data_IF_730065233692
#
_entry.id   IF_730065233692
#
_cell.length_a   1.000
_cell.length_b   1.000
_cell.length_c   1.000
_cell.angle_alpha   90.00
_cell.angle_beta   90.00
_cell.angle_gamma   90.00
#
_symmetry.space_group_name_H-M   'P 1'
#
loop_
_entity.id
_entity.type
_entity.pdbx_description
1 polymer ?
#
# COMPACT_ATOMS: atom_id res chain seq x y z
N UNK A 1 -55.76 -7.19 29.55
CA UNK A 1 -56.82 -8.00 28.83
C UNK A 1 -57.32 -6.59 28.13
N UNK A 2 -57.10 -6.99 26.50
CA UNK A 2 -57.59 -6.46 25.04
C UNK A 2 -58.25 -5.39 25.58
N UNK A 3 -58.24 -4.57 24.88
CA UNK A 3 -59.02 -4.05 23.16
C UNK A 3 -58.76 -3.66 22.10
N UNK A 4 -58.52 -3.43 21.28
CA UNK A 4 -58.54 -2.23 20.30
C UNK A 4 -57.48 -1.00 19.69
N UNK A 5 -56.91 -1.57 19.13
CA UNK A 5 -56.58 -1.31 17.54
C UNK A 5 -57.44 -0.59 16.45
N UNK A 6 -58.04 0.06 16.43
CA UNK A 6 -59.08 1.01 14.84
C UNK A 6 -58.74 2.11 15.36
N UNK A 7 -57.98 2.80 14.43
CA UNK A 7 -58.41 4.42 13.33
C UNK A 7 -57.38 4.93 13.35
N UNK A 8 -56.54 4.53 12.23
CA UNK A 8 -55.77 5.48 11.65
C UNK A 8 -55.88 5.73 10.43
N UNK A 9 -56.31 7.28 10.04
CA UNK A 9 -55.83 7.68 8.94
C UNK A 9 -57.16 7.69 8.00
N UNK A 10 -58.44 8.14 8.21
CA UNK A 10 -59.30 8.67 7.19
C UNK A 10 -58.70 10.40 6.79
N UNK A 11 -57.76 10.01 5.32
CA UNK A 11 -57.85 11.62 4.83
C UNK A 11 -58.29 11.12 3.45
N UNK A 12 -59.09 11.25 2.88
CA UNK A 12 -59.55 10.77 1.17
C UNK A 12 -60.12 12.20 0.70
N UNK A 13 -59.42 12.21 -0.24
CA UNK A 13 -59.89 12.84 -1.48
C UNK A 13 -58.73 13.35 -2.28
N UNK A 14 -59.73 13.65 -3.43
CA UNK A 14 -58.72 14.13 -5.23
C UNK A 14 -57.58 13.65 -5.38
N UNK A 15 -57.97 13.10 -6.79
CA UNK A 15 -58.71 12.81 -7.15
C UNK A 15 -58.59 12.91 -8.86
N UNK A 16 -59.11 12.04 -10.00
CA UNK A 16 -58.92 11.98 -11.51
C UNK A 16 -57.58 11.42 -12.64
N UNK A 17 -58.26 10.55 -13.02
CA UNK A 17 -57.74 10.02 -14.43
C UNK A 17 -56.81 9.26 -14.95
N UNK A 18 -57.71 8.05 -14.98
CA UNK A 18 -57.66 6.69 -15.84
C UNK A 18 -57.81 7.23 -17.30
N UNK A 19 -56.43 6.45 -18.36
CA UNK A 19 -57.09 5.75 -19.69
C UNK A 19 -55.73 5.91 -19.99
N UNK A 20 -56.01 4.55 -20.69
CA UNK A 20 -55.45 3.88 -22.38
C UNK A 20 -53.59 3.87 -22.80
N UNK A 21 -53.06 3.51 -22.64
CA UNK A 21 -52.87 2.17 -23.99
C UNK A 21 -52.93 3.00 -25.06
N UNK A 22 -51.59 2.88 -25.85
CA UNK A 22 -51.29 1.62 -26.30
C UNK A 22 -49.65 1.69 -27.17
N UNK A 23 -49.66 0.88 -27.86
CA UNK A 23 -48.02 0.04 -28.22
C UNK A 23 -47.33 1.13 -29.28
N UNK A 24 -46.44 1.49 -29.67
CA UNK A 24 -45.44 0.68 -30.67
C UNK A 24 -44.12 1.80 -31.12
N UNK A 25 -43.41 0.76 -31.82
CA UNK A 25 -42.28 1.09 -32.36
C UNK A 25 -40.74 1.05 -31.68
N UNK A 26 -40.19 0.12 -32.42
CA UNK A 26 -38.60 -0.63 -32.03
C UNK A 26 -38.11 0.77 -32.70
N UNK A 27 -36.79 1.16 -32.12
CA UNK A 27 -35.72 1.32 -33.31
C UNK A 27 -34.92 1.34 -32.90
N UNK A 28 -34.34 0.49 -33.52
CA UNK A 28 -32.45 -0.43 -33.64
C UNK A 28 -32.21 0.85 -34.80
N UNK A 29 -30.76 1.51 -33.80
CA UNK A 29 -30.22 2.48 -34.56
C UNK A 29 -28.37 1.77 -35.17
N UNK A 30 -27.98 1.23 -35.79
CA UNK A 30 -26.87 0.65 -36.16
C UNK A 30 -25.68 1.70 -36.08
N UNK A 31 -24.57 1.16 -36.28
CA UNK A 31 -22.96 1.87 -35.69
C UNK A 31 -22.91 2.58 -36.71
N UNK A 32 -21.94 4.02 -36.89
CA UNK A 32 -20.96 4.95 -37.61
C UNK A 32 -19.92 5.17 -36.55
N UNK A 33 -18.98 5.79 -37.78
CA UNK A 33 -17.62 5.42 -37.06
C UNK A 33 -16.73 6.59 -36.07
N UNK A 34 -15.65 5.80 -35.47
CA UNK A 34 -14.93 6.45 -35.09
C UNK A 34 -13.97 7.49 -35.46
N UNK A 35 -13.83 8.43 -35.22
CA UNK A 35 -13.26 9.33 -35.98
C UNK A 35 -11.93 9.80 -35.22
N UNK A 36 -10.62 9.15 -35.98
CA UNK A 36 -9.63 9.90 -35.13
C UNK A 36 -9.10 10.99 -35.78
N UNK A 37 -8.04 11.80 -34.26
CA UNK A 37 -7.86 12.98 -34.21
C UNK A 37 -6.56 13.45 -35.27
N UNK A 38 -7.18 13.99 -36.38
CA UNK A 38 -6.28 14.53 -37.13
C UNK A 38 -5.92 16.08 -36.57
N UNK A 39 -4.58 16.13 -36.64
CA UNK A 39 -3.53 17.24 -36.31
C UNK A 39 -4.22 18.73 -37.33
N UNK A 40 -4.52 19.55 -36.35
CA UNK A 40 -4.19 20.42 -36.89
C UNK A 40 -3.13 21.55 -37.56
N UNK A 41 -2.88 21.22 -38.55
CA UNK A 41 -1.91 22.34 -39.39
C UNK A 41 -2.41 23.77 -39.67
N UNK A 42 -2.30 24.65 -39.03
CA UNK A 42 -2.43 26.11 -39.18
C UNK A 42 -2.09 26.71 -40.63
N UNK A 43 -2.30 26.35 -41.10
CA UNK A 43 -2.18 26.95 -42.69
C UNK A 43 -2.29 28.45 -42.30
N UNK A 44 -1.31 29.51 -42.19
CA UNK A 44 -0.99 30.99 -42.52
C UNK A 44 -1.18 31.37 -43.54
N UNK A 45 -1.95 32.01 -44.27
CA UNK A 45 -2.00 32.37 -45.41
C UNK A 45 -2.32 33.77 -45.51
N UNK A 46 -0.90 34.86 -45.65
CA UNK A 46 -0.39 35.59 -45.86
C UNK A 46 -0.88 36.53 -47.10
N UNK A 47 -1.97 37.26 -47.17
CA UNK A 47 -2.14 38.11 -48.80
C UNK A 47 -1.32 39.59 -47.92
N UNK A 48 0.02 39.82 -48.65
CA UNK A 48 1.00 41.06 -48.59
C UNK A 48 0.09 41.92 -49.68
N UNK A 49 -0.66 42.77 -49.49
CA UNK A 49 -0.86 44.04 -50.10
C UNK A 49 -0.61 45.73 -50.14
N UNK A 50 0.16 45.87 -50.69
CA UNK A 50 0.94 47.07 -50.66
C UNK A 50 0.82 48.44 -52.04
N UNK A 51 0.48 49.36 -51.54
CA UNK A 51 0.62 50.76 -52.15
C UNK A 51 -0.29 51.87 -51.40
N UNK A 52 0.34 52.23 -50.96
CA UNK A 52 0.99 54.17 -51.41
C UNK A 52 0.18 55.01 -50.91
N UNK A 53 0.52 55.67 -49.79
CA UNK A 53 -0.83 57.42 -49.35
C UNK A 53 -0.11 57.81 -47.97
N UNK A 54 0.65 58.92 -48.14
CA UNK A 54 0.94 59.29 -47.20
C UNK A 54 1.74 59.58 -45.82
N UNK A 55 2.75 60.40 -45.59
CA UNK A 55 3.95 60.87 -44.60
C UNK A 55 3.76 61.06 -43.06
N UNK A 56 2.33 60.56 -42.54
CA UNK A 56 2.41 60.29 -41.28
C UNK A 56 1.45 58.90 -40.91
N UNK A 57 2.26 57.95 -40.40
CA UNK A 57 2.14 57.01 -39.43
C UNK A 57 3.00 55.84 -39.53
N UNK A 58 4.59 55.56 -39.78
CA UNK A 58 5.15 54.27 -39.75
C UNK A 58 5.91 54.27 -38.78
N UNK A 59 5.61 54.33 -37.36
CA UNK A 59 6.56 53.49 -35.88
C UNK A 59 5.40 52.61 -35.32
N UNK A 60 4.59 52.19 -35.80
CA UNK A 60 4.13 51.03 -35.30
C UNK A 60 3.94 49.30 -35.36
N UNK A 61 4.90 48.95 -36.14
CA UNK A 61 4.67 47.36 -36.86
C UNK A 61 6.38 46.31 -36.50
N UNK A 62 6.47 46.71 -34.90
CA UNK A 62 7.66 45.88 -34.54
C UNK A 62 7.73 45.56 -33.06
N UNK A 63 6.51 45.17 -32.83
CA UNK A 63 5.87 45.16 -31.02
C UNK A 63 5.28 43.52 -30.95
N UNK A 64 4.97 42.84 -32.09
CA UNK A 64 4.04 41.55 -32.12
C UNK A 64 5.15 40.31 -32.07
N UNK A 65 6.09 40.17 -32.31
CA UNK A 65 6.43 39.05 -32.45
C UNK A 65 7.91 38.38 -31.29
N UNK A 66 7.84 39.60 -30.15
CA UNK A 66 9.06 39.52 -29.16
C UNK A 66 8.17 38.42 -27.85
N UNK A 67 6.48 38.58 -28.11
CA UNK A 67 6.48 38.32 -26.69
C UNK A 67 5.32 36.79 -26.94
N UNK A 68 5.31 36.31 -27.57
CA UNK A 68 5.75 34.63 -27.39
C UNK A 68 6.17 33.46 -27.08
N UNK A 69 7.55 33.78 -26.71
CA UNK A 69 8.53 33.48 -26.05
C UNK A 69 8.79 33.60 -25.08
N UNK A 70 7.63 34.76 -24.41
CA UNK A 70 8.08 34.78 -23.27
C UNK A 70 6.88 34.14 -21.94
N UNK A 71 6.19 33.35 -22.64
CA UNK A 71 5.07 32.18 -22.30
C UNK A 71 5.50 30.93 -22.69
N UNK A 72 6.14 30.48 -22.94
CA UNK A 72 6.38 28.99 -22.67
C UNK A 72 6.26 28.79 -21.23
N UNK A 73 5.33 27.45 -20.51
CA UNK A 73 5.49 27.45 -19.57
C UNK A 73 6.90 26.77 -18.95
N UNK A 74 7.74 26.89 -18.88
CA UNK A 74 9.17 25.91 -18.25
C UNK A 74 8.77 25.19 -17.00
N UNK A 75 7.52 24.30 -17.53
CA UNK A 75 7.20 23.11 -17.15
C UNK A 75 8.41 22.29 -16.42
N UNK A 76 9.41 22.87 -15.91
CA UNK A 76 10.61 22.05 -15.31
C UNK A 76 9.30 21.10 -14.17
N UNK A 77 9.93 19.57 -15.00
CA UNK A 77 9.38 18.42 -14.02
C UNK A 77 10.05 18.79 -13.44
N UNK A 78 9.74 19.40 -11.62
CA UNK A 78 10.33 19.51 -10.62
C UNK A 78 10.71 18.39 -10.31
N UNK A 79 11.73 17.63 -10.05
CA UNK A 79 12.85 17.03 -9.37
C UNK A 79 12.58 17.34 -8.02
N UNK A 80 11.74 17.28 -7.66
CA UNK A 80 11.71 18.00 -6.27
C UNK A 80 12.58 16.30 -5.40
N UNK A 81 13.80 17.00 -4.91
CA UNK A 81 14.91 16.33 -4.03
C UNK A 81 14.80 16.11 -3.17
N UNK A 82 15.15 15.53 -2.14
CA UNK A 82 15.42 14.97 -0.60
C UNK A 82 15.54 16.52 -0.04
N UNK A 83 16.26 17.18 -0.69
CA UNK A 83 16.10 19.13 -0.01
C UNK A 83 15.04 19.58 -0.11
N UNK A 84 13.70 18.83 -1.01
CA UNK A 84 12.39 19.92 -0.98
C UNK A 84 11.70 18.92 0.22
N UNK A 85 11.88 18.05 0.49
CA UNK A 85 10.93 17.02 1.57
C UNK A 85 11.81 17.78 3.19
N UNK A 86 13.12 18.13 2.77
CA UNK A 86 13.94 18.94 4.20
C UNK A 86 13.53 20.73 4.46
N UNK A 87 13.34 20.73 3.53
CA UNK A 87 12.83 22.36 3.40
C UNK A 87 11.56 22.53 3.64
N UNK A 88 10.89 21.62 3.08
CA UNK A 88 9.53 22.04 3.66
C UNK A 88 8.41 22.20 4.79
N UNK A 89 7.82 22.63 4.69
CA UNK A 89 7.29 22.95 6.01
C UNK A 89 6.31 21.66 6.42
N UNK A 90 6.52 21.80 7.78
CA UNK A 90 5.89 20.34 8.26
C UNK A 90 4.33 19.89 8.04
N UNK A 91 3.67 19.37 7.13
CA UNK A 91 2.96 19.27 6.75
C UNK A 91 1.35 18.77 7.43
N UNK A 92 0.99 19.92 8.44
CA UNK A 92 0.16 19.82 9.21
C UNK A 92 -1.44 19.35 8.83
N UNK A 93 -1.57 19.72 7.63
CA UNK A 93 -2.87 19.69 7.20
C UNK A 93 -3.53 18.51 6.39
N UNK A 94 -2.52 18.03 5.60
CA UNK A 94 -2.01 16.81 4.40
C UNK A 94 -1.73 15.54 4.96
N UNK A 95 -0.53 15.56 5.95
CA UNK A 95 0.16 14.50 6.88
C UNK A 95 1.00 13.64 5.60
N UNK A 96 1.20 14.13 4.41
CA UNK A 96 1.33 12.94 3.44
C UNK A 96 2.26 13.93 2.33
N UNK A 97 3.68 13.42 2.05
CA UNK A 97 4.17 14.40 1.46
C UNK A 97 4.41 13.27 0.20
N UNK A 98 3.80 13.55 -0.68
CA UNK A 98 4.23 12.34 -1.93
C UNK A 98 4.89 12.84 -3.31
N UNK A 99 6.36 12.91 -3.13
CA UNK A 99 7.20 13.77 -4.40
C UNK A 99 7.72 12.40 -4.84
N UNK A 100 7.93 10.80 -4.70
CA UNK A 100 7.48 9.51 -5.53
C UNK A 100 7.03 9.84 -6.65
N UNK A 101 5.53 10.04 -6.16
CA UNK A 101 4.71 10.17 -6.87
C UNK A 101 3.59 8.48 -7.21
N UNK A 102 4.25 7.92 -6.33
CA UNK A 102 3.57 6.43 -6.12
C UNK A 102 2.12 6.11 -5.26
N UNK A 103 1.68 7.76 -4.83
CA UNK A 103 0.55 7.11 -4.06
C UNK A 103 -0.85 8.39 -4.70
N UNK A 104 -2.07 7.09 -5.12
CA UNK A 104 -2.98 7.98 -5.75
C UNK A 104 -3.65 9.16 -5.10
N UNK A 105 -4.00 10.16 -5.50
CA UNK A 105 -5.45 10.96 -5.00
C UNK A 105 -6.20 10.20 -4.01
N UNK A 106 -7.33 9.56 -4.04
CA UNK A 106 -7.23 8.61 -3.35
C UNK A 106 -7.24 7.98 -2.17
N UNK A 107 -5.57 7.59 -2.19
CA UNK A 107 -4.77 7.04 -1.54
C UNK A 107 -4.13 7.91 -0.41
N UNK A 108 -3.91 8.91 -0.68
CA UNK A 108 -3.69 10.38 -0.13
C UNK A 108 -4.61 10.51 0.90
N UNK A 109 -5.86 10.87 0.49
CA UNK A 109 -6.93 10.85 1.36
C UNK A 109 -7.29 10.34 2.28
N UNK A 110 -7.02 8.87 1.53
CA UNK A 110 -7.49 8.04 2.61
C UNK A 110 -6.39 7.76 4.42
N UNK A 111 -5.11 7.92 3.61
CA UNK A 111 -4.06 7.57 4.49
C UNK A 111 -4.25 8.80 5.67
N UNK A 112 -4.38 10.47 5.21
CA UNK A 112 -4.53 11.17 5.47
C UNK A 112 -5.75 11.64 6.52
N UNK A 113 -6.81 10.94 6.51
CA UNK A 113 -8.18 10.56 6.91
C UNK A 113 -8.07 10.10 8.01
N UNK A 114 -7.57 8.76 8.11
CA UNK A 114 -7.08 7.63 8.85
C UNK A 114 -5.53 8.79 10.06
N UNK A 115 -4.88 9.35 9.76
CA UNK A 115 -3.47 9.71 10.60
C UNK A 115 -4.34 11.19 11.13
N UNK A 116 -5.45 11.76 10.63
CA UNK A 116 -6.28 12.48 11.87
C UNK A 116 -7.19 12.17 12.63
N UNK A 117 -7.49 11.00 12.63
CA UNK A 117 -8.23 10.02 13.28
C UNK A 117 -7.45 9.63 14.48
N UNK A 118 -6.16 9.23 14.42
CA UNK A 118 -5.10 8.71 15.36
C UNK A 118 -4.69 10.08 15.74
N UNK A 119 -4.37 10.97 15.56
CA UNK A 119 -3.87 12.49 16.55
C UNK A 119 -5.05 12.91 17.49
N UNK A 120 -6.15 13.14 16.55
CA UNK A 120 -7.59 12.95 17.53
C UNK A 120 -7.85 11.99 18.40
N UNK A 121 -7.23 11.02 18.89
CA UNK A 121 -7.77 9.58 19.53
C UNK A 121 -6.62 9.95 20.41
N UNK A 122 -5.27 10.05 20.15
CA UNK A 122 -4.01 9.57 20.85
C UNK A 122 -3.02 10.65 21.00
N UNK A 123 -3.48 11.66 20.02
CA UNK A 123 -2.34 12.76 20.26
C UNK A 123 -1.05 12.16 20.03
N UNK A 124 -0.40 10.90 18.93
CA UNK A 124 0.52 10.93 18.37
C UNK A 124 0.07 11.40 17.07
N UNK A 125 1.12 11.89 16.35
CA UNK A 125 1.22 12.46 15.09
C UNK A 125 2.11 11.58 14.36
N UNK A 126 1.97 11.10 13.07
CA UNK A 126 2.71 10.59 11.91
C UNK A 126 3.01 11.32 10.74
N UNK A 127 3.32 11.43 10.71
CA UNK A 127 3.96 12.00 8.80
C UNK A 127 4.41 11.06 7.82
N UNK A 128 3.42 11.13 6.80
CA UNK A 128 4.05 9.77 5.20
C UNK A 128 5.13 10.80 4.53
N UNK A 129 6.21 10.28 3.93
CA UNK A 129 7.13 10.59 2.75
C UNK A 129 7.10 9.65 2.05
N UNK A 130 6.81 10.02 0.83
CA UNK A 130 7.03 8.93 -0.03
C UNK A 130 8.25 9.66 -1.36
N UNK A 131 9.26 8.71 -1.86
CA UNK A 131 10.19 8.76 -2.62
C UNK A 131 10.57 8.18 -3.59
N UNK A 132 10.56 8.58 -4.65
CA UNK A 132 11.27 7.46 -6.04
C UNK A 132 12.53 7.10 -5.56
N UNK A 133 14.07 7.59 -4.97
CA UNK A 133 15.37 7.71 -4.89
C UNK A 133 15.89 8.49 -4.15
N UNK A 134 16.66 8.16 -2.83
CA UNK A 134 17.25 9.01 -2.62
C UNK A 134 18.76 8.71 -2.98
N UNK A 135 19.55 9.85 -3.29
CA UNK A 135 20.56 10.66 -3.89
C UNK A 135 21.70 10.78 -2.70
N UNK A 136 21.42 11.61 -1.71
CA UNK A 136 22.09 11.86 -0.96
C UNK A 136 22.38 10.75 0.49
N UNK A 137 21.21 10.88 0.95
CA UNK A 137 21.29 9.67 2.10
C UNK A 137 20.47 8.00 1.71
N UNK A 138 21.53 7.00 1.35
CA UNK A 138 20.91 6.10 0.86
C UNK A 138 20.59 5.04 1.49
N UNK A 139 20.35 5.34 3.05
CA UNK A 139 19.78 4.69 3.81
C UNK A 139 18.29 5.50 4.26
N UNK A 140 17.06 4.61 4.10
CA UNK A 140 16.08 5.86 4.50
C UNK A 140 15.42 5.84 5.90
N UNK A 141 16.45 4.81 6.61
CA UNK A 141 16.69 5.04 8.08
C UNK A 141 17.03 6.39 8.26
N UNK A 142 18.33 6.80 7.90
CA UNK A 142 18.93 8.06 8.12
C UNK A 142 18.30 9.11 7.40
N UNK A 143 17.65 8.91 6.66
CA UNK A 143 16.28 9.73 5.69
C UNK A 143 15.76 10.51 6.88
N UNK A 144 14.32 9.28 7.16
CA UNK A 144 13.53 9.35 8.51
C UNK A 144 14.12 10.28 9.68
N UNK A 145 15.56 10.06 9.88
CA UNK A 145 15.69 10.78 11.20
C UNK A 145 16.01 12.19 10.72
N UNK A 146 17.03 12.35 9.33
CA UNK A 146 16.71 13.87 8.98
C UNK A 146 15.59 14.86 8.84
N UNK A 147 14.82 13.98 8.68
CA UNK A 147 14.01 14.48 8.31
C UNK A 147 12.43 14.52 9.49
N UNK A 148 12.94 14.14 10.68
CA UNK A 148 12.69 14.50 12.42
C UNK A 148 13.13 15.42 12.70
N UNK A 149 14.58 15.75 12.36
CA UNK A 149 15.19 16.55 13.15
C UNK A 149 14.99 17.87 12.30
N UNK A 150 14.56 18.24 11.52
CA UNK A 150 14.14 18.88 10.77
C UNK A 150 13.12 19.67 10.55
N UNK A 151 12.42 18.65 10.89
CA UNK A 151 10.62 19.02 11.33
C UNK A 151 10.53 19.34 12.49
N UNK A 152 11.36 18.51 13.39
CA UNK A 152 11.04 18.54 15.02
C UNK A 152 12.12 18.99 15.76
N UNK A 153 13.07 20.21 15.94
CA UNK A 153 14.04 20.23 16.27
C UNK A 153 14.28 19.99 17.47
N UNK A 154 13.26 20.08 18.26
CA UNK A 154 13.25 19.76 20.17
C UNK A 154 12.53 18.69 20.30
N UNK A 155 13.53 17.68 21.23
CA UNK A 155 12.65 16.71 21.78
C UNK A 155 11.40 16.99 22.30
N UNK A 156 10.84 17.99 22.79
CA UNK A 156 9.69 18.01 23.69
C UNK A 156 8.71 18.40 22.67
N UNK A 157 8.87 18.77 20.91
CA UNK A 157 8.21 18.82 19.83
C UNK A 157 7.97 17.46 19.16
N UNK A 158 9.43 16.70 19.27
CA UNK A 158 9.12 15.87 18.36
C UNK A 158 9.02 14.10 18.85
N UNK A 159 8.74 14.12 20.70
CA UNK A 159 8.62 13.17 21.76
C UNK A 159 7.48 12.34 20.71
N UNK A 160 6.00 12.96 20.50
CA UNK A 160 5.01 12.37 20.31
C UNK A 160 4.80 11.89 18.72
N UNK A 161 5.69 12.12 17.59
CA UNK A 161 6.16 12.54 16.25
C UNK A 161 6.23 11.03 15.80
N UNK A 162 6.55 11.01 14.88
CA UNK A 162 6.93 9.77 13.79
C UNK A 162 6.95 10.27 12.32
N UNK A 163 7.40 9.70 11.25
CA UNK A 163 8.33 9.75 10.09
C UNK A 163 8.03 8.50 9.52
N UNK A 164 6.93 8.21 8.60
CA UNK A 164 7.24 6.76 7.67
C UNK A 164 7.53 7.15 6.42
N UNK A 165 9.09 6.83 5.57
CA UNK A 165 9.33 6.96 4.69
C UNK A 165 9.74 5.77 3.40
N UNK A 166 8.84 5.89 2.54
CA UNK A 166 8.57 4.78 2.01
C UNK A 166 9.41 5.23 0.28
N UNK A 167 10.63 4.12 -0.28
CA UNK A 167 11.49 5.06 -1.42
C UNK A 167 11.19 3.19 -2.28
N UNK A 168 10.37 3.99 -3.09
CA UNK A 168 10.17 3.08 -4.25
C UNK A 168 11.11 2.73 -5.48
N UNK A 169 12.06 3.14 -5.45
CA UNK A 169 13.05 2.33 -6.26
C UNK A 169 14.06 0.74 -5.68
N UNK A 170 14.44 1.26 -4.44
CA UNK A 170 14.47 -0.07 -3.10
C UNK A 170 13.60 -0.63 -2.94
N UNK A 171 12.82 -0.49 -3.24
CA UNK A 171 11.46 -1.16 -1.83
C UNK A 171 11.69 -1.27 -0.75
N UNK A 172 12.07 -0.32 -0.26
CA UNK A 172 12.21 -0.34 1.02
C UNK A 172 11.51 0.75 1.93
N UNK A 173 11.57 0.76 3.30
CA UNK A 173 10.99 2.17 3.99
C UNK A 173 11.11 2.18 5.71
N UNK A 174 11.65 3.22 6.32
CA UNK A 174 11.77 3.32 7.32
C UNK A 174 10.95 3.64 8.25
N UNK A 175 10.87 4.14 9.04
CA UNK A 175 9.95 4.76 10.39
C UNK A 175 11.04 5.17 11.33
N UNK A 176 10.76 6.57 11.46
CA UNK A 176 11.59 7.26 12.85
C UNK A 176 10.57 7.70 13.47
N UNK A 177 11.19 8.09 14.74
CA UNK A 177 10.06 8.89 15.50
C UNK A 177 10.93 9.31 17.16
N UNK A 178 9.89 10.22 18.30
CA UNK A 178 10.60 10.54 19.00
C UNK A 178 10.42 8.73 20.29
N UNK A 179 10.99 9.37 21.22
CA UNK A 179 11.00 7.93 22.36
C UNK A 179 9.67 7.91 22.91
N UNK A 180 8.83 8.57 23.11
CA UNK A 180 7.42 8.44 23.31
C UNK A 180 6.78 7.39 22.30
N UNK A 181 6.95 8.04 21.13
CA UNK A 181 6.20 6.96 19.93
C UNK A 181 6.49 5.45 19.27
N UNK A 182 8.18 5.57 19.52
CA UNK A 182 8.38 4.25 19.19
C UNK A 182 8.78 3.30 20.21
N UNK A 183 8.44 3.39 21.99
CA UNK A 183 8.33 2.78 22.84
C UNK A 183 6.86 2.46 22.71
N UNK A 184 5.71 2.85 22.06
CA UNK A 184 4.18 2.50 22.26
C UNK A 184 4.07 1.56 21.16
N UNK A 185 4.81 2.00 20.43
CA UNK A 185 4.47 0.44 19.28
C UNK A 185 4.93 -0.03 19.62
N UNK A 186 6.28 -0.67 19.58
CA UNK A 186 7.20 -1.28 20.42
C UNK A 186 7.78 -1.33 18.60
N UNK A 187 9.21 -2.09 19.27
CA UNK A 187 10.51 -2.39 18.09
C UNK A 187 9.95 -3.71 17.10
N UNK A 188 9.14 -5.05 17.55
CA UNK A 188 8.77 -6.28 16.82
C UNK A 188 8.15 -5.53 15.95
N UNK A 189 6.83 -4.40 16.25
CA UNK A 189 5.83 -4.59 15.16
C UNK A 189 6.40 -3.38 14.02
N UNK A 190 7.34 -2.39 14.34
CA UNK A 190 7.73 -1.60 13.76
C UNK A 190 9.08 -2.64 12.65
N UNK A 191 9.86 -3.28 13.58
CA UNK A 191 10.35 -4.18 12.34
C UNK A 191 9.80 -5.39 11.76
N UNK A 192 8.99 -6.12 11.94
CA UNK A 192 8.10 -6.51 11.03
C UNK A 192 7.04 -5.70 9.55
N UNK A 193 7.06 -4.15 10.34
CA UNK A 193 6.14 -3.12 9.09
C UNK A 193 7.71 -3.29 7.88
N UNK A 194 8.44 -2.71 8.45
CA UNK A 194 9.69 -2.56 8.04
C UNK A 194 10.52 -3.99 6.96
N UNK A 195 10.38 -4.59 7.55
CA UNK A 195 10.80 -5.99 7.21
C UNK A 195 9.89 -6.66 6.26
N UNK A 196 8.74 -7.21 6.73
CA UNK A 196 7.64 -7.85 6.00
C UNK A 196 6.67 -6.93 5.30
N UNK A 197 5.93 -6.02 5.79
CA UNK A 197 4.88 -5.87 5.36
C UNK A 197 5.37 -4.28 4.02
N UNK A 198 6.14 -3.73 3.83
CA UNK A 198 6.14 -2.98 3.26
C UNK A 198 6.89 -3.03 2.16
N UNK A 199 8.15 -4.69 2.12
CA UNK A 199 8.79 -4.54 0.89
C UNK A 199 7.53 -5.62 -0.10
N UNK A 200 7.19 -6.68 0.96
CA UNK A 200 5.84 -7.34 -0.19
C UNK A 200 4.98 -6.63 -0.12
N UNK A 201 4.65 -5.89 -0.05
CA UNK A 201 3.30 -4.83 -0.84
C UNK A 201 4.09 -3.99 -2.34
N UNK A 202 5.14 -3.43 -1.59
CA UNK A 202 5.85 -2.79 -2.53
C UNK A 202 6.79 -3.04 -3.84
N UNK A 203 6.80 -4.54 -3.38
CA UNK A 203 7.32 -5.89 -4.61
C UNK A 203 6.14 -5.67 -5.74
N UNK A 204 4.94 -5.59 -5.09
CA UNK A 204 3.66 -5.81 -5.49
C UNK A 204 3.19 -5.07 -6.68
N UNK A 205 4.41 -3.73 -6.13
CA UNK A 205 3.67 -2.34 -6.96
C UNK A 205 2.15 -1.89 -6.24
N UNK A 206 1.70 -2.40 -5.05
CA UNK A 206 0.88 -1.92 -4.24
C UNK A 206 1.31 -0.92 -3.07
N UNK A 207 1.76 0.26 -3.41
CA UNK A 207 2.47 1.51 -2.75
C UNK A 207 1.45 2.07 -1.96
N UNK A 208 -0.26 2.06 -2.64
CA UNK A 208 -0.80 2.40 -1.74
C UNK A 208 -1.38 1.39 -0.42
N UNK A 209 -1.46 0.68 -0.50
CA UNK A 209 -2.12 -0.30 0.30
C UNK A 209 -0.59 -0.68 1.71
N UNK A 210 0.45 -0.59 0.76
CA UNK A 210 1.97 -0.64 1.74
C UNK A 210 1.66 0.05 2.90
N UNK A 211 1.63 1.90 2.49
CA UNK A 211 1.57 2.37 3.43
C UNK A 211 0.16 2.68 4.18
N UNK A 212 -1.41 2.51 3.63
CA UNK A 212 -1.93 1.95 4.31
C UNK A 212 -2.16 0.99 5.68
N UNK A 213 -1.55 -0.01 5.38
CA UNK A 213 -1.58 -1.35 5.99
C UNK A 213 -0.42 -0.42 7.07
N UNK A 214 0.53 -0.15 6.93
CA UNK A 214 1.66 0.54 7.73
C UNK A 214 0.87 1.44 8.98
N UNK A 215 0.69 2.32 8.62
CA UNK A 215 0.07 3.47 9.01
C UNK A 215 -1.72 3.04 10.06
N UNK A 216 -1.65 1.41 9.31
CA UNK A 216 -2.91 0.59 10.43
C UNK A 216 -2.58 -0.24 11.65
N UNK A 217 -1.48 -0.30 11.07
CA UNK A 217 -0.57 -1.50 11.96
C UNK A 217 -0.22 -0.03 13.57
N UNK A 218 0.61 0.95 12.85
CA UNK A 218 1.05 2.17 13.90
C UNK A 218 -0.39 2.60 14.52
N UNK A 219 -1.12 3.04 13.81
CA UNK A 219 -2.21 3.53 14.34
C UNK A 219 -2.77 2.48 15.35
N UNK A 220 -3.14 1.00 15.35
CA UNK A 220 -3.71 -0.25 16.18
C UNK A 220 -3.09 -0.09 17.49
N UNK A 221 -1.67 -0.40 17.32
CA UNK A 221 -0.56 -0.39 18.60
C UNK A 221 -0.81 1.31 19.26
N UNK A 222 -0.71 2.32 18.63
CA UNK A 222 -0.85 3.48 19.35
C UNK A 222 -2.42 3.48 19.84
N UNK A 223 -3.03 2.76 19.52
CA UNK A 223 -5.03 2.98 20.18
C UNK A 223 -4.39 2.17 20.95
N UNK A 224 -3.76 1.50 21.35
CA UNK A 224 -3.75 0.16 22.02
C UNK A 224 -5.43 -0.89 22.04
N UNK A 225 -5.50 -1.20 20.76
CA UNK A 225 -5.76 -2.36 19.95
C UNK A 225 -5.30 -3.14 19.53
N UNK A 226 -3.98 -3.13 19.41
CA UNK A 226 -2.87 -4.72 19.06
C UNK A 226 -2.92 -4.85 17.46
N UNK A 227 -1.97 -5.13 17.23
CA UNK A 227 -1.73 -5.00 15.66
C UNK A 227 -2.73 -5.98 15.34
N UNK A 228 -3.30 -5.17 13.78
CA UNK A 228 -4.47 -5.95 13.09
C UNK A 228 -3.80 -6.90 12.17
N UNK A 229 -2.60 -6.63 11.96
CA UNK A 229 -2.03 -7.60 10.55
C UNK A 229 -0.58 -8.13 11.71
N UNK A 230 -0.96 -8.89 12.85
CA UNK A 230 0.38 -9.45 13.53
C UNK A 230 0.17 -10.82 12.62
N UNK A 231 1.35 -11.37 12.58
CA UNK A 231 1.43 -12.56 11.84
C UNK A 231 1.01 -13.72 13.25
N UNK A 232 -0.20 -14.58 11.86
CA UNK A 232 -0.70 -15.32 12.78
C UNK A 232 0.42 -16.54 13.32
N UNK A 233 0.66 -16.81 14.56
CA UNK A 233 1.68 -17.54 14.76
C UNK A 233 1.42 -18.91 13.64
N UNK A 234 2.81 -19.53 13.27
CA UNK A 234 2.57 -20.41 12.32
C UNK A 234 1.97 -21.20 13.35
N UNK A 235 1.04 -22.09 13.49
CA UNK A 235 0.90 -23.13 14.47
C UNK A 235 1.62 -24.16 14.32
N UNK A 236 2.53 -24.36 16.01
CA UNK A 236 3.50 -25.33 15.56
C UNK A 236 3.29 -26.92 14.67
N UNK A 237 3.94 -27.02 13.76
CA UNK A 237 3.48 -28.39 13.25
C UNK A 237 3.14 -29.26 14.10
N UNK A 238 2.10 -29.49 14.33
CA UNK A 238 1.09 -29.68 15.74
C UNK A 238 2.31 -31.41 16.02
N UNK A 239 2.92 -31.41 16.74
CA UNK A 239 3.85 -31.93 17.17
C UNK A 239 2.93 -33.22 17.76
N UNK A 240 2.62 -34.79 16.48
CA UNK A 240 2.28 -35.55 16.88
C UNK A 240 2.80 -35.96 17.86
N UNK A 241 3.03 -35.77 18.74
CA UNK A 241 3.06 -37.01 20.18
C UNK A 241 2.93 -38.19 19.92
N UNK A 242 3.77 -39.08 20.08
CA UNK A 242 3.19 -40.68 19.28
C UNK A 242 2.35 -41.06 20.32
N UNK A 243 0.69 -40.74 19.77
CA UNK A 243 -0.48 -41.22 20.08
C UNK A 243 -0.28 -43.00 19.93
N UNK A 244 0.25 -43.52 20.75
CA UNK A 244 0.44 -44.74 21.09
C UNK A 244 -1.55 -45.67 20.68
N UNK A 245 -1.51 -45.43 19.50
CA UNK A 245 -2.84 -46.60 18.68
C UNK A 245 -2.17 -47.63 18.43
N UNK A 246 -2.14 -48.51 19.27
CA UNK A 246 -1.42 -50.22 18.84
C UNK A 246 -2.57 -50.54 17.23
N UNK A 247 -2.51 -51.45 16.74
CA UNK A 247 -3.01 -51.93 15.04
C UNK A 247 -2.86 -50.36 14.30
N UNK A 248 -1.96 -50.97 13.77
CA UNK A 248 -2.08 -51.13 11.98
C UNK A 248 -0.86 -50.82 11.34
N UNK A 249 0.29 -51.52 11.27
CA UNK A 249 1.53 -51.32 10.40
C UNK A 249 1.36 -52.09 9.86
N UNK A 250 0.59 -52.41 8.66
CA UNK A 250 0.57 -52.53 7.35
C UNK A 250 1.33 -52.30 6.10
N UNK A 251 2.88 -52.33 5.95
CA UNK A 251 3.36 -52.82 4.60
C UNK A 251 4.10 -51.17 3.85
N UNK A 252 5.12 -51.41 5.01
CA UNK A 252 6.37 -50.48 4.25
C UNK A 252 8.11 -51.29 4.58
N UNK A 253 7.71 -52.50 3.83
CA UNK A 253 9.30 -52.88 3.37
C UNK A 253 10.63 -52.77 4.37
N UNK A 254 10.00 -53.47 5.74
CA UNK A 254 11.74 -53.66 6.30
C UNK A 254 11.64 -54.80 6.25
N UNK A 255 11.19 -55.57 5.77
CA UNK A 255 11.18 -57.29 5.87
C UNK A 255 12.34 -57.94 5.73
N UNK A 256 13.75 -57.06 5.02
CA UNK A 256 15.05 -57.69 4.67
C UNK A 256 15.07 -57.43 5.78
N UNK A 257 15.70 -56.58 6.60
CA UNK A 257 16.90 -56.33 7.57
C UNK A 257 16.73 -56.77 8.98
N UNK A 258 15.21 -57.15 9.29
CA UNK A 258 14.91 -57.84 10.26
C UNK A 258 15.78 -59.50 10.18
N UNK A 259 15.07 -59.72 8.72
CA UNK A 259 15.33 -61.25 8.71
C UNK A 259 17.04 -61.49 8.87
N UNK A 260 18.15 -60.98 8.21
CA UNK A 260 19.50 -60.61 8.38
C UNK A 260 19.70 -60.73 9.51
N UNK A 261 19.75 -59.82 10.75
CA UNK A 261 20.10 -59.56 11.94
C UNK A 261 19.54 -60.85 12.71
N UNK A 262 18.13 -61.25 12.70
CA UNK A 262 17.88 -62.31 13.32
C UNK A 262 18.63 -63.51 13.37
N UNK A 263 19.29 -63.73 11.73
CA UNK A 263 20.32 -64.67 11.15
C UNK A 263 21.64 -64.71 12.09
N UNK A 264 21.59 -63.39 11.53
CA UNK A 264 23.36 -63.21 12.58
C UNK A 264 23.38 -63.41 14.12
N UNK A 265 22.25 -63.56 14.48
CA UNK A 265 22.20 -63.33 15.98
C UNK A 265 21.92 -65.01 16.36
N UNK A 266 21.11 -65.93 15.89
CA UNK A 266 21.07 -66.83 16.44
C UNK A 266 22.12 -68.44 15.82
N UNK A 267 22.14 -67.60 14.60
CA UNK A 267 23.32 -68.75 14.34
C UNK A 267 24.76 -69.18 14.89
N UNK A 268 25.63 -68.14 15.49
CA UNK A 268 26.63 -68.03 16.30
C UNK A 268 25.95 -68.85 17.65
N UNK A 269 24.74 -68.23 18.28
CA UNK A 269 24.54 -69.23 19.43
C UNK A 269 24.13 -70.71 19.80
N UNK A 270 23.69 -71.17 18.25
CA UNK A 270 22.93 -72.34 17.86
C UNK A 270 24.20 -72.96 17.58
N UNK A 271 25.79 -72.77 17.07
CA UNK A 271 26.58 -73.41 17.02
C UNK A 271 27.50 -73.59 18.29
N UNK A 272 27.63 -72.62 19.24
CA UNK A 272 27.92 -72.73 20.75
C UNK A 272 27.09 -73.59 21.69
N UNK A 273 25.74 -73.89 21.15
CA UNK A 273 25.12 -74.64 22.55
C UNK A 273 25.72 -76.38 21.54
N UNK A 274 25.76 -76.27 20.07
CA UNK A 274 25.65 -76.95 19.97
C UNK A 274 27.30 -77.95 20.02
N UNK A 275 28.06 -77.24 19.94
CA UNK A 275 29.56 -77.66 20.06
C UNK A 275 29.59 -77.71 21.74
N UNK A 276 28.94 -77.39 22.76
CA UNK A 276 29.18 -77.63 24.40
C UNK A 276 28.14 -79.77 24.07
N UNK A 277 27.26 -79.96 23.46
CA UNK A 277 26.70 -81.24 23.74
C UNK A 277 27.15 -82.02 22.66
N UNK A 278 28.10 -81.30 21.63
CA UNK A 278 29.36 -82.91 21.20
C UNK A 278 30.00 -83.10 21.61
N UNK A 279 30.42 -81.95 22.80
CA UNK A 279 31.84 -82.32 23.65
C UNK A 279 31.78 -83.63 24.68
N UNK A 280 30.13 -83.59 25.22
CA UNK A 280 29.85 -84.79 26.08
C UNK A 280 29.83 -86.47 25.42
N UNK A 281 29.71 -86.21 24.63
CA UNK A 281 30.04 -87.94 23.36
C UNK A 281 30.96 -88.07 23.05
#
# INVERSE_FOLDING_TARGET
MAAMKSMVSASKALGGGMDARTSSVVARAKGGPRREGRGRGLVVSAKAEGKHGGPIASKIASAGLAALIASAPISGAAIASEFDVLEAPVPETSYVVDDGGILSKAGKGAIAGKLKELEAKTGYHLNVVTMRKLQFTPDPFEFSDKVLENWYPTIEQGDKKGVLVIVSTNKEGAISGGPSFINNIGDDVLDSIISETIPKLTTEEKYNEATLKSVERISGMLQGKGDPYAPKPKKAPKQRGPTRTQQEAEGTNSFPFFAVISIALIFPLAQLILGVIYKDN
#
